data_IF_681457342944
#
_entry.id   IF_681457342944
#
_cell.length_a   1.000
_cell.length_b   1.000
_cell.length_c   1.000
_cell.angle_alpha   90.00
_cell.angle_beta   90.00
_cell.angle_gamma   90.00
#
_symmetry.space_group_name_H-M   'P 1'
#
loop_
_entity.id
_entity.type
_entity.pdbx_description
1 polymer ?
#
# COMPACT_ATOMS: atom_id res chain seq x y z
N UNK A 1 -60.20 17.29 -32.15
CA UNK A 1 -58.49 17.01 -31.55
C UNK A 1 -58.17 17.89 -30.29
N UNK A 2 -58.39 17.03 -29.49
CA UNK A 2 -58.00 17.66 -27.98
C UNK A 2 -56.46 17.75 -28.14
N UNK A 3 -55.56 18.84 -28.08
CA UNK A 3 -54.31 18.95 -28.19
C UNK A 3 -53.76 19.09 -26.86
N UNK A 4 -53.90 18.77 -25.87
CA UNK A 4 -53.15 18.18 -24.59
C UNK A 4 -51.74 19.04 -24.66
N UNK A 5 -51.81 20.01 -24.22
CA UNK A 5 -50.72 20.83 -24.00
C UNK A 5 -49.98 20.34 -22.70
N UNK A 6 -49.25 19.41 -22.67
CA UNK A 6 -48.65 18.83 -21.33
C UNK A 6 -47.24 19.95 -21.24
N UNK A 7 -47.32 20.96 -20.09
CA UNK A 7 -46.02 21.69 -20.20
C UNK A 7 -45.18 21.44 -19.92
N UNK A 8 -44.13 21.35 -21.19
CA UNK A 8 -42.52 20.64 -20.48
C UNK A 8 -41.52 21.03 -19.67
N UNK A 9 -42.17 21.99 -19.08
CA UNK A 9 -41.29 22.21 -17.50
C UNK A 9 -41.50 21.41 -16.86
N UNK A 10 -42.60 20.33 -16.74
CA UNK A 10 -42.85 19.28 -15.61
C UNK A 10 -41.97 18.14 -16.05
N UNK A 11 -41.88 17.87 -16.55
CA UNK A 11 -41.27 16.84 -17.94
C UNK A 11 -39.83 16.79 -17.39
N UNK A 12 -39.08 18.45 -17.43
CA UNK A 12 -37.93 18.41 -17.26
C UNK A 12 -37.30 18.41 -15.57
N UNK A 13 -38.23 18.88 -14.98
CA UNK A 13 -38.50 18.76 -14.21
C UNK A 13 -38.45 17.55 -13.19
N UNK A 14 -39.01 16.82 -13.49
CA UNK A 14 -39.16 15.11 -13.59
C UNK A 14 -37.67 14.40 -13.98
N UNK A 15 -37.49 14.42 -15.25
CA UNK A 15 -36.26 14.18 -15.59
C UNK A 15 -35.00 14.74 -14.59
N UNK A 16 -35.27 15.68 -14.29
CA UNK A 16 -33.50 15.87 -13.15
C UNK A 16 -33.88 15.89 -11.71
N UNK A 17 -35.12 15.19 -11.32
CA UNK A 17 -35.24 14.69 -10.42
C UNK A 17 -34.59 12.97 -10.35
N UNK A 18 -34.96 12.36 -11.33
CA UNK A 18 -34.49 11.16 -11.51
C UNK A 18 -33.18 11.12 -11.82
N UNK A 19 -32.38 11.70 -12.63
CA UNK A 19 -31.15 11.72 -12.27
C UNK A 19 -30.28 12.11 -11.30
N UNK A 20 -30.94 12.91 -10.26
CA UNK A 20 -30.47 13.19 -8.68
C UNK A 20 -30.19 12.16 -8.20
N UNK A 21 -31.54 11.24 -8.48
CA UNK A 21 -31.54 9.87 -7.68
C UNK A 21 -30.76 9.16 -7.87
N UNK A 22 -30.79 9.04 -9.43
CA UNK A 22 -29.60 8.10 -9.76
C UNK A 22 -28.36 8.05 -9.32
N UNK A 23 -27.99 9.59 -9.25
CA UNK A 23 -26.53 10.07 -9.29
C UNK A 23 -26.05 9.57 -7.32
N UNK A 24 -27.09 9.82 -6.34
CA UNK A 24 -27.41 9.89 -5.39
C UNK A 24 -26.91 8.27 -4.70
N UNK A 25 -27.97 7.57 -5.69
CA UNK A 25 -27.75 5.96 -5.69
C UNK A 25 -26.06 5.42 -5.85
N UNK A 26 -25.55 5.94 -7.03
CA UNK A 26 -24.42 5.76 -7.47
C UNK A 26 -23.18 6.22 -6.98
N UNK A 27 -23.65 7.73 -6.10
CA UNK A 27 -22.70 8.02 -5.05
C UNK A 27 -22.90 6.92 -4.03
N UNK A 28 -23.50 6.70 -2.96
CA UNK A 28 -24.06 5.70 -2.35
C UNK A 28 -23.42 4.08 -2.46
N UNK A 29 -23.44 4.12 -3.37
CA UNK A 29 -23.04 2.50 -4.13
C UNK A 29 -21.53 2.84 -4.39
N UNK A 30 -20.56 3.70 -4.98
CA UNK A 30 -19.09 3.80 -4.42
C UNK A 30 -18.27 4.12 -3.68
N UNK A 31 -19.56 4.63 -2.46
CA UNK A 31 -18.89 4.95 -1.47
C UNK A 31 -19.08 3.49 -0.38
N UNK A 32 -20.11 2.82 -0.86
CA UNK A 32 -19.92 1.28 0.00
C UNK A 32 -19.04 0.62 -0.35
N UNK A 33 -18.51 0.15 -1.49
CA UNK A 33 -17.90 -0.19 -2.26
C UNK A 33 -16.38 -0.13 -1.72
N UNK A 34 -15.98 1.47 -1.89
CA UNK A 34 -15.08 2.75 -1.91
C UNK A 34 -14.50 1.83 0.13
N UNK A 35 -15.49 2.53 0.90
CA UNK A 35 -15.13 2.22 2.39
C UNK A 35 -15.06 0.71 2.20
N UNK A 36 -15.52 -0.47 1.95
CA UNK A 36 -15.70 -1.38 1.86
C UNK A 36 -14.26 -2.07 1.68
N UNK A 37 -13.41 -1.33 0.51
CA UNK A 37 -12.43 -2.51 0.01
C UNK A 37 -11.45 -1.42 0.56
N UNK A 38 -11.62 -0.05 1.20
CA UNK A 38 -10.83 1.09 1.89
C UNK A 38 -10.26 0.35 3.24
N UNK A 39 -11.17 -0.49 3.52
CA UNK A 39 -11.47 -0.88 4.92
C UNK A 39 -10.32 -2.25 5.05
N UNK A 40 -10.61 -3.23 4.07
CA UNK A 40 -9.85 -4.01 3.93
C UNK A 40 -8.60 -3.60 3.79
N UNK A 41 -8.09 -2.94 3.03
CA UNK A 41 -6.66 -2.31 2.22
C UNK A 41 -6.30 -1.68 3.38
N UNK A 42 -7.27 -0.48 4.56
CA UNK A 42 -7.11 -0.33 5.90
C UNK A 42 -6.15 -1.36 6.83
N UNK A 43 -7.27 -2.32 7.01
CA UNK A 43 -6.87 -3.13 7.65
C UNK A 43 -5.40 -3.78 7.94
N UNK A 44 -5.14 -3.92 6.66
CA UNK A 44 -3.96 -4.82 5.93
C UNK A 44 -2.80 -4.04 5.89
N UNK A 45 -2.94 -3.01 5.92
CA UNK A 45 -2.07 -1.64 6.38
C UNK A 45 -1.27 -1.45 7.33
N UNK A 46 -2.77 -1.03 8.22
CA UNK A 46 -2.08 -0.64 9.60
C UNK A 46 -2.20 -1.99 10.43
N UNK A 47 -2.30 -3.26 10.14
CA UNK A 47 -2.46 -4.07 10.99
C UNK A 47 -1.43 -4.96 10.51
N UNK A 48 -0.17 -4.73 10.57
CA UNK A 48 1.01 -5.89 10.06
C UNK A 48 1.77 -7.09 10.52
N UNK A 49 0.97 -8.17 10.68
CA UNK A 49 0.67 -9.28 11.33
C UNK A 49 2.21 -10.02 10.15
N UNK A 50 3.26 -10.51 11.19
CA UNK A 50 3.67 -11.94 10.75
C UNK A 50 3.08 -13.06 9.88
N UNK A 51 4.04 -13.41 8.56
CA UNK A 51 3.00 -14.37 7.92
C UNK A 51 2.94 -15.67 9.04
N UNK A 52 4.14 -15.99 9.64
CA UNK A 52 4.05 -17.20 10.47
C UNK A 52 4.18 -16.48 12.27
N UNK A 53 3.59 -17.21 13.40
CA UNK A 53 3.83 -17.00 14.50
C UNK A 53 5.08 -17.94 14.51
N UNK A 54 5.51 -17.82 15.75
CA UNK A 54 7.25 -18.28 16.05
C UNK A 54 7.02 -19.92 16.15
N UNK A 55 7.60 -20.96 15.66
CA UNK A 55 9.19 -20.18 15.77
C UNK A 55 9.63 -19.35 14.48
N UNK A 56 8.88 -19.31 13.22
CA UNK A 56 9.14 -18.52 12.01
C UNK A 56 10.66 -19.50 11.21
N UNK A 57 10.60 -19.08 10.11
CA UNK A 57 11.78 -19.52 9.33
C UNK A 57 12.56 -18.69 8.76
N UNK A 58 13.88 -18.49 8.46
CA UNK A 58 14.41 -17.99 8.28
C UNK A 58 14.85 -18.03 6.42
N UNK A 59 14.58 -16.77 5.47
CA UNK A 59 14.82 -16.48 4.34
C UNK A 59 15.67 -15.43 4.01
N UNK A 60 16.17 -15.84 2.63
CA UNK A 60 17.30 -14.95 2.48
C UNK A 60 16.85 -14.37 1.21
N UNK A 61 16.96 -13.04 1.22
CA UNK A 61 16.43 -12.52 -0.08
C UNK A 61 17.62 -11.63 -0.41
N UNK A 62 17.68 -11.35 -1.74
CA UNK A 62 18.57 -10.70 -2.86
C UNK A 62 17.48 -9.49 -3.48
N UNK A 63 18.04 -8.53 -2.82
CA UNK A 63 17.31 -6.80 -3.71
C UNK A 63 17.94 -6.60 -4.66
N UNK A 64 17.96 -6.76 -5.93
CA UNK A 64 18.83 -6.15 -7.38
C UNK A 64 18.75 -4.33 -7.01
N UNK A 65 19.80 -3.49 -7.74
CA UNK A 65 19.93 -1.98 -7.33
C UNK A 65 19.01 -1.35 -8.85
N UNK A 66 18.62 -1.99 -9.25
CA UNK A 66 17.32 -1.73 -10.10
C UNK A 66 15.79 -2.49 -9.91
N UNK A 67 15.71 -2.77 -8.84
CA UNK A 67 14.34 -3.09 -8.74
C UNK A 67 13.74 -2.02 -7.59
N UNK A 68 12.34 -1.70 -8.06
CA UNK A 68 11.82 -0.29 -7.76
C UNK A 68 11.28 -1.19 -6.38
N UNK A 69 10.58 -0.26 -4.96
CA UNK A 69 10.17 -0.52 -4.02
C UNK A 69 9.28 -2.10 -4.01
N UNK A 70 8.39 -1.64 -5.30
CA UNK A 70 7.39 -2.38 -5.79
C UNK A 70 8.24 -4.09 -6.08
N UNK A 71 8.91 -4.19 -6.91
CA UNK A 71 9.32 -5.57 -7.40
C UNK A 71 10.18 -6.02 -6.15
N UNK A 72 10.82 -5.18 -5.44
CA UNK A 72 11.69 -5.89 -4.28
C UNK A 72 10.31 -6.42 -3.14
N UNK A 73 8.96 -5.55 -2.72
CA UNK A 73 8.18 -6.15 -2.50
C UNK A 73 7.95 -7.31 -3.08
N UNK A 74 7.70 -7.25 -4.06
CA UNK A 74 7.16 -8.65 -4.96
C UNK A 74 7.75 -10.02 -4.57
N UNK A 75 9.37 -9.46 -4.55
CA UNK A 75 10.61 -10.93 -4.23
C UNK A 75 9.88 -11.15 -3.08
N UNK A 76 10.04 -10.27 -1.78
CA UNK A 76 9.92 -10.88 -0.49
C UNK A 76 8.50 -11.81 -0.25
N UNK A 77 7.68 -11.05 -0.78
CA UNK A 77 6.27 -11.69 -0.89
C UNK A 77 6.22 -13.00 -1.80
N UNK A 78 6.77 -13.46 -3.07
CA UNK A 78 7.07 -14.71 -3.44
C UNK A 78 7.38 -15.66 -2.40
N UNK A 79 8.71 -15.24 -1.63
CA UNK A 79 9.33 -16.17 -0.82
C UNK A 79 8.60 -16.35 0.46
N UNK A 80 7.76 -15.56 0.64
CA UNK A 80 6.74 -15.62 1.88
C UNK A 80 7.12 -15.27 3.44
N UNK A 81 7.83 -14.12 3.20
CA UNK A 81 8.60 -12.92 4.07
C UNK A 81 7.46 -11.60 4.05
N UNK A 82 6.52 -11.67 3.22
CA UNK A 82 5.57 -10.55 3.35
C UNK A 82 4.01 -11.30 2.78
N UNK A 83 2.60 -10.68 3.46
CA UNK A 83 1.61 -11.46 3.00
C UNK A 83 0.55 -10.81 1.82
N UNK A 84 1.69 -9.04 1.50
CA UNK A 84 1.31 -7.97 0.25
C UNK A 84 2.28 -7.58 0.28
N UNK A 85 2.50 -7.51 -0.99
CA UNK A 85 3.51 -6.08 -1.66
C UNK A 85 2.79 -4.83 -1.45
N UNK A 86 1.66 -4.86 -1.83
CA UNK A 86 0.37 -3.53 -1.88
C UNK A 86 1.06 -2.96 -0.42
N UNK A 87 0.83 -3.72 0.48
CA UNK A 87 0.78 -3.25 1.91
C UNK A 87 1.86 -2.78 2.15
N UNK A 88 3.39 -3.08 1.59
CA UNK A 88 4.76 -3.08 1.75
C UNK A 88 5.10 -1.88 1.10
N UNK A 89 4.58 -1.53 -0.03
CA UNK A 89 5.04 -0.51 -0.58
C UNK A 89 4.13 0.59 -0.01
N UNK A 90 3.13 0.72 0.60
CA UNK A 90 2.72 1.72 0.61
C UNK A 90 3.01 1.90 2.63
N UNK A 91 3.36 0.63 3.45
CA UNK A 91 4.12 1.28 4.80
C UNK A 91 5.66 2.01 4.10
N UNK A 92 6.47 1.25 3.37
CA UNK A 92 7.24 2.26 2.39
C UNK A 92 7.02 3.78 2.25
N UNK A 93 6.01 4.28 1.46
CA UNK A 93 5.84 5.50 1.23
C UNK A 93 4.93 5.93 2.41
N UNK A 94 4.12 5.55 3.28
CA UNK A 94 3.69 6.03 4.48
C UNK A 94 4.50 6.47 5.63
N UNK A 95 5.44 5.85 6.08
CA UNK A 95 6.62 5.77 7.17
C UNK A 95 7.97 6.31 6.55
N UNK A 96 8.27 7.04 5.01
CA UNK A 96 8.59 7.05 4.23
C UNK A 96 10.25 6.50 4.59
N UNK A 97 9.96 5.11 4.60
CA UNK A 97 11.62 4.25 4.44
C UNK A 97 11.96 3.60 2.89
N UNK A 98 13.29 4.32 3.14
CA UNK A 98 13.94 4.12 1.67
C UNK A 98 14.29 2.54 1.23
N UNK A 99 13.87 1.32 0.32
CA UNK A 99 14.49 0.23 0.56
C UNK A 99 16.01 0.40 -0.80
N UNK A 100 16.63 -0.02 -0.08
CA UNK A 100 18.28 -0.49 -0.75
C UNK A 100 18.45 -1.64 -1.35
N UNK A 101 19.47 -2.01 -2.41
CA UNK A 101 19.78 -3.49 -2.61
C UNK A 101 20.53 -3.55 -1.83
N UNK A 102 20.17 -5.24 -1.54
CA UNK A 102 21.31 -5.92 -0.79
C UNK A 102 20.98 -7.24 -0.42
N UNK A 103 21.71 -8.03 0.09
CA UNK A 103 21.14 -9.32 0.85
C UNK A 103 20.86 -9.51 2.01
N UNK A 104 19.15 -9.63 2.30
CA UNK A 104 19.22 -9.55 3.96
C UNK A 104 18.37 -10.71 4.11
N UNK A 105 18.32 -10.98 5.62
CA UNK A 105 17.86 -12.13 5.79
C UNK A 105 16.84 -12.13 7.22
N UNK A 106 15.64 -12.37 6.49
CA UNK A 106 14.44 -12.06 7.16
C UNK A 106 13.88 -13.36 7.90
N UNK A 107 13.63 -13.47 8.94
CA UNK A 107 12.58 -13.92 9.39
C UNK A 107 11.07 -14.31 9.12
N UNK A 108 10.21 -15.20 8.61
CA UNK A 108 8.75 -15.08 8.81
C UNK A 108 7.87 -14.95 9.88
N UNK A 109 8.95 -14.62 11.13
CA UNK A 109 8.25 -14.51 12.50
C UNK A 109 8.31 -12.63 12.55
N UNK A 110 9.10 -11.94 11.74
CA UNK A 110 9.12 -10.92 11.56
C UNK A 110 8.40 -10.09 11.07
N UNK A 111 7.84 -8.93 11.35
CA UNK A 111 6.60 -7.94 10.79
C UNK A 111 7.27 -7.19 9.16
N UNK A 112 6.13 -7.10 8.40
CA UNK A 112 6.65 -6.11 6.84
C UNK A 112 7.59 -4.69 7.28
N UNK A 113 6.86 -4.15 8.97
CA UNK A 113 7.39 -2.97 9.09
C UNK A 113 8.74 -2.82 9.40
N UNK A 114 9.21 -4.04 10.63
CA UNK A 114 10.46 -4.08 10.79
C UNK A 114 11.45 -4.67 10.24
N UNK A 115 11.09 -5.45 8.81
CA UNK A 115 11.97 -5.19 7.81
C UNK A 115 12.05 -4.31 7.04
N UNK A 116 11.06 -3.64 6.76
CA UNK A 116 11.54 -1.82 6.17
C UNK A 116 12.62 -1.39 6.78
N UNK A 117 11.89 -1.42 7.97
CA UNK A 117 13.44 -0.22 9.05
C UNK A 117 14.33 -0.74 8.64
N UNK A 118 14.90 -2.13 8.97
CA UNK A 118 16.09 -3.12 8.64
C UNK A 118 16.72 -2.34 7.45
N UNK A 119 15.90 -2.75 6.84
CA UNK A 119 16.31 -2.29 4.69
C UNK A 119 17.25 -1.03 5.01
N UNK A 120 16.47 0.00 5.19
CA UNK A 120 16.95 1.38 5.59
C UNK A 120 17.68 1.78 6.41
N UNK A 121 17.89 1.53 7.77
CA UNK A 121 18.96 1.13 8.56
C UNK A 121 20.39 0.69 7.86
N UNK A 122 20.31 -0.60 7.30
CA UNK A 122 21.79 -1.07 6.86
C UNK A 122 21.62 0.20 5.50
N UNK A 123 21.55 0.46 5.09
CA UNK A 123 21.82 1.03 3.64
C UNK A 123 21.97 2.33 4.83
N UNK A 124 21.47 3.68 5.41
CA UNK A 124 21.90 4.56 6.25
C UNK A 124 23.48 3.96 6.81
N UNK A 125 23.68 2.61 7.73
CA UNK A 125 24.89 2.32 7.79
C UNK A 125 26.08 2.11 6.79
N UNK A 126 25.45 2.06 5.53
CA UNK A 126 26.60 2.03 4.44
C UNK A 126 26.62 3.32 3.17
N UNK A 127 26.17 3.65 3.69
CA UNK A 127 25.94 5.40 3.07
C UNK A 127 26.35 6.49 3.40
N UNK A 128 26.74 6.10 4.74
CA UNK A 128 27.40 7.07 5.88
C UNK A 128 29.18 6.67 5.69
N UNK A 129 29.82 7.07 4.66
CA UNK A 129 31.39 7.04 4.80
C UNK A 129 31.98 7.28 6.13
N UNK A 130 32.34 6.41 7.23
CA UNK A 130 32.86 6.88 8.33
C UNK A 130 33.81 8.38 7.67
N UNK A 131 33.51 9.27 8.16
CA UNK A 131 34.98 10.38 8.12
C UNK A 131 35.72 9.68 9.03
N UNK A 132 37.29 9.09 8.34
CA UNK A 132 38.29 8.98 8.84
C UNK A 132 38.73 10.12 10.04
N UNK A 133 38.27 9.75 10.66
CA UNK A 133 39.49 10.41 12.09
C UNK A 133 40.67 9.66 11.79
N UNK A 134 41.44 10.07 10.72
CA UNK A 134 42.83 10.09 11.24
C UNK A 134 43.40 10.69 11.73
N UNK A 135 44.01 10.58 12.94
CA UNK A 135 44.57 11.46 14.19
C UNK A 135 45.54 12.00 13.01
N UNK A 136 46.45 13.05 13.49
CA UNK A 136 47.42 13.70 12.87
C UNK A 136 47.57 14.40 14.80
N UNK A 137 48.79 14.04 15.55
CA UNK A 137 48.99 14.54 16.02
C UNK A 137 50.76 14.14 16.25
#
# INVERSE_FOLDING_TARGET
MSRTSGEPHIAVSILDSVFRIVFLVLTLFLLYEGVTKGYWLGHEIFNPTAVEAEPGRMRTVTIEESESTSEAGEALERVGLIQSRVVFVLQAKIYEYKIYPGTYQFSTAQTSLEMLKEMDEAAASAASPEEDKSDSK
#
